data_IF_215807572617
#
_entry.id   IF_215807572617
#
_cell.length_a   1.000
_cell.length_b   1.000
_cell.length_c   1.000
_cell.angle_alpha   90.00
_cell.angle_beta   90.00
_cell.angle_gamma   90.00
#
_symmetry.space_group_name_H-M   'P 1'
#
loop_
_entity.id
_entity.type
_entity.pdbx_description
1 polymer ?
#
# COMPACT_ATOMS: atom_id res chain seq x y z
N UNK A 1 11.84 -8.13 11.06
CA UNK A 1 11.69 -8.40 9.57
C UNK A 1 10.30 -8.01 9.94
N UNK A 2 10.01 -7.84 8.89
CA UNK A 2 8.18 -7.07 8.60
C UNK A 2 7.77 -7.75 7.27
N UNK A 3 6.32 -8.19 7.89
CA UNK A 3 5.40 -8.24 7.54
C UNK A 3 4.05 -7.42 6.54
N UNK A 4 4.06 -7.97 5.35
CA UNK A 4 3.09 -7.13 4.62
C UNK A 4 1.84 -7.30 5.52
N UNK A 5 0.75 -6.70 5.49
CA UNK A 5 -0.31 -7.06 5.97
C UNK A 5 -1.89 -6.05 5.46
N UNK A 6 -3.06 -7.02 5.40
CA UNK A 6 -4.02 -5.85 5.08
C UNK A 6 -4.75 -4.92 5.70
N UNK A 7 -5.58 -4.24 5.50
CA UNK A 7 -6.16 -3.10 5.96
C UNK A 7 -7.02 -3.24 7.06
N UNK A 8 -6.75 -4.12 7.38
CA UNK A 8 -7.70 -4.97 8.89
C UNK A 8 -6.87 -4.76 10.05
N UNK A 9 -5.43 -4.30 9.78
CA UNK A 9 -4.58 -4.88 10.74
C UNK A 9 -4.23 -3.14 11.13
N UNK A 10 -3.21 -2.76 12.28
CA UNK A 10 -2.59 -1.63 12.70
C UNK A 10 -1.14 -1.73 12.52
N UNK A 11 -0.21 -0.74 11.79
CA UNK A 11 0.70 -0.35 11.76
C UNK A 11 1.75 -0.33 13.05
N UNK A 12 2.75 -1.49 12.69
CA UNK A 12 3.24 -1.18 14.35
C UNK A 12 4.80 -2.16 13.79
N UNK A 13 5.36 -2.42 14.75
CA UNK A 13 6.96 -3.37 14.91
C UNK A 13 6.17 -4.60 14.18
N UNK A 14 7.04 -4.74 13.00
CA UNK A 14 7.03 -5.43 12.39
C UNK A 14 6.00 -5.90 11.39
N UNK A 15 4.80 -5.12 11.43
CA UNK A 15 3.33 -5.04 10.52
C UNK A 15 3.35 -3.56 9.82
N UNK A 16 3.70 -4.06 8.73
CA UNK A 16 2.93 -2.80 7.56
C UNK A 16 2.20 -3.36 6.72
N UNK A 17 1.04 -2.49 7.39
CA UNK A 17 -0.91 -2.25 6.73
C UNK A 17 -0.68 -1.03 6.10
N UNK A 18 -1.74 -1.05 4.77
CA UNK A 18 -1.71 0.05 3.86
C UNK A 18 -2.21 1.43 4.48
N UNK A 19 -2.11 2.37 4.06
CA UNK A 19 -2.62 3.68 4.07
C UNK A 19 -3.79 3.64 4.25
N UNK A 20 -4.96 4.05 5.05
CA UNK A 20 -6.38 4.27 4.49
C UNK A 20 -6.64 5.31 4.10
N UNK A 21 -7.78 5.39 3.54
CA UNK A 21 -8.40 6.39 2.39
C UNK A 21 -7.55 6.92 1.31
N UNK A 22 -6.79 6.27 1.08
CA UNK A 22 -5.82 6.34 -0.16
C UNK A 22 -6.05 5.39 -0.77
N UNK A 23 -5.77 5.30 -2.31
CA UNK A 23 -5.52 4.73 -3.31
C UNK A 23 -5.11 3.14 -3.22
N UNK A 24 -4.90 1.74 -3.43
CA UNK A 24 -4.60 0.67 -3.14
C UNK A 24 -4.25 -0.19 -4.05
N UNK A 25 -5.45 -0.54 -4.55
CA UNK A 25 -5.28 -1.61 -5.63
C UNK A 25 -4.45 -1.64 -6.84
N UNK A 26 -3.97 -2.53 -7.36
CA UNK A 26 -2.83 -2.20 -8.24
C UNK A 26 -3.16 -2.00 -9.80
N UNK A 27 -4.85 -1.92 -9.96
CA UNK A 27 -5.62 -1.86 -11.10
C UNK A 27 -5.49 -0.56 -11.46
N UNK A 28 -5.61 0.37 -9.73
CA UNK A 28 -5.50 1.58 -9.90
C UNK A 28 -4.42 2.55 -10.53
N UNK A 29 -3.19 1.57 -10.70
CA UNK A 29 -1.74 2.14 -11.31
C UNK A 29 -1.57 1.50 -12.78
N UNK A 30 -2.30 1.25 -13.64
CA UNK A 30 -2.15 1.00 -14.65
C UNK A 30 -1.72 1.66 -16.04
N UNK A 31 -2.72 2.77 -15.70
CA UNK A 31 -2.72 3.94 -17.02
C UNK A 31 -1.45 5.21 -16.49
N UNK A 32 -0.39 4.97 -15.82
CA UNK A 32 0.85 5.34 -16.17
C UNK A 32 0.22 7.00 -14.93
N UNK A 33 -0.77 6.52 -13.98
CA UNK A 33 -1.25 7.49 -12.68
C UNK A 33 0.04 7.14 -11.83
N UNK A 34 0.91 8.33 -11.65
CA UNK A 34 1.80 7.98 -10.53
C UNK A 34 0.84 8.75 -9.38
N UNK A 35 1.50 7.74 -8.11
CA UNK A 35 1.13 8.39 -7.02
C UNK A 35 1.09 9.85 -6.42
N UNK A 36 0.53 10.99 -6.26
CA UNK A 36 0.18 11.90 -5.78
C UNK A 36 0.92 12.44 -4.67
N UNK A 37 1.17 11.25 -3.75
CA UNK A 37 1.71 11.56 -2.12
C UNK A 37 2.50 9.98 -1.88
N UNK A 38 3.17 10.47 -0.58
CA UNK A 38 3.97 9.49 0.05
C UNK A 38 3.07 8.07 0.44
N UNK A 39 1.81 8.58 0.60
CA UNK A 39 0.98 7.03 1.36
C UNK A 39 0.21 6.40 0.15
N UNK A 40 -0.09 6.81 -0.79
CA UNK A 40 -0.03 6.19 -2.20
C UNK A 40 1.07 5.67 -2.90
N UNK A 41 2.30 6.09 -2.81
CA UNK A 41 3.44 5.41 -3.31
C UNK A 41 3.53 4.41 -2.51
N UNK A 42 3.51 4.75 -1.03
CA UNK A 42 3.98 3.04 -0.63
C UNK A 42 2.69 2.60 -0.68
N UNK A 43 1.27 2.26 -1.11
CA UNK A 43 0.54 1.54 -1.18
C UNK A 43 0.83 1.21 -2.69
N UNK A 44 1.30 1.45 -3.37
CA UNK A 44 1.21 1.72 -4.72
C UNK A 44 2.33 -0.13 -4.42
N UNK A 45 3.33 0.34 -3.77
CA UNK A 45 4.53 -0.94 -3.57
C UNK A 45 4.45 -1.78 -2.54
N UNK A 46 3.47 -1.31 -1.59
CA UNK A 46 2.83 -2.65 -0.63
C UNK A 46 1.88 -3.63 -1.34
N UNK A 47 0.92 -2.73 -2.75
CA UNK A 47 -0.24 -3.46 -3.27
C UNK A 47 0.80 -4.62 -4.60
N UNK A 48 1.88 -4.15 -5.07
CA UNK A 48 2.92 -4.73 -5.81
C UNK A 48 3.41 -6.35 -4.82
N UNK A 49 3.95 -5.69 -3.87
CA UNK A 49 4.27 -6.80 -3.42
C UNK A 49 3.70 -7.81 -2.40
N UNK A 50 2.51 -7.87 -2.78
CA UNK A 50 1.54 -8.81 -2.28
C UNK A 50 1.09 -9.36 -3.42
N UNK A 51 0.63 -8.93 -4.18
CA UNK A 51 0.41 -9.24 -5.43
C UNK A 51 1.22 -10.23 -6.08
#
# INVERSE_FOLDING_TARGET
YYYLVDGGYTNGEGFLAPYRGTRYHIYEWRDGYKAANHQEYFNMRHSKARN
#
